data_IF_250857976149
#
_entry.id   IF_250857976149
#
_cell.length_a   1.000
_cell.length_b   1.000
_cell.length_c   1.000
_cell.angle_alpha   90.00
_cell.angle_beta   90.00
_cell.angle_gamma   90.00
#
_symmetry.space_group_name_H-M   'P 1'
#
loop_
_entity.id
_entity.type
_entity.pdbx_description
1 polymer ?
#
# COMPACT_ATOMS: atom_id res chain seq x y z
N UNK A 1 11.84 -8.49 -7.60
CA UNK A 1 11.53 -7.55 -6.35
C UNK A 1 10.37 -7.95 -6.74
N UNK A 2 9.73 -7.96 -8.14
CA UNK A 2 8.17 -7.51 -8.37
C UNK A 2 7.24 -8.63 -7.21
N UNK A 3 7.94 -9.79 -7.71
CA UNK A 3 7.74 -10.95 -6.45
C UNK A 3 7.03 -10.65 -5.56
N UNK A 4 7.84 -10.11 -4.44
CA UNK A 4 7.73 -10.05 -3.52
C UNK A 4 7.04 -9.18 -2.85
N UNK A 5 6.37 -7.99 -3.68
CA UNK A 5 5.25 -6.89 -3.86
C UNK A 5 4.12 -7.59 -3.85
N UNK A 6 3.86 -8.41 -5.28
CA UNK A 6 3.16 -9.11 -5.50
C UNK A 6 2.77 -10.64 -4.20
N UNK A 7 3.53 -10.66 -3.67
CA UNK A 7 3.14 -11.91 -2.57
C UNK A 7 1.69 -11.45 -1.61
N UNK A 8 0.74 -11.94 -1.70
CA UNK A 8 -0.34 -11.94 -0.94
C UNK A 8 -0.02 -11.79 0.63
N UNK A 9 0.92 -11.98 1.24
CA UNK A 9 1.38 -11.77 2.77
C UNK A 9 1.63 -10.75 2.40
N UNK A 10 2.43 -9.95 1.56
CA UNK A 10 2.83 -8.16 1.65
C UNK A 10 1.98 -7.05 1.84
N UNK A 11 1.04 -7.83 1.22
CA UNK A 11 0.13 -6.36 0.61
C UNK A 11 -0.67 -5.95 2.17
N UNK A 12 -1.08 -6.97 3.24
CA UNK A 12 -1.89 -6.77 4.50
C UNK A 12 -0.62 -6.26 5.54
N UNK A 13 0.67 -6.79 5.51
CA UNK A 13 1.65 -6.08 5.86
C UNK A 13 2.31 -4.43 5.65
N UNK A 14 1.83 -3.94 4.32
CA UNK A 14 2.19 -2.94 4.00
C UNK A 14 1.48 -1.68 4.65
N UNK A 15 -0.31 -2.54 4.50
CA UNK A 15 -1.03 -1.51 5.41
C UNK A 15 -1.03 -1.30 6.89
N UNK A 16 -0.54 -2.41 7.49
CA UNK A 16 -0.15 -2.53 8.94
C UNK A 16 0.87 -1.39 9.10
N UNK A 17 1.79 -1.71 8.48
CA UNK A 17 3.02 -0.33 8.59
C UNK A 17 2.60 0.97 7.99
N UNK A 18 1.71 1.05 7.01
CA UNK A 18 1.38 2.71 6.93
C UNK A 18 0.65 3.15 8.09
N UNK A 19 -0.62 2.09 8.76
CA UNK A 19 -1.22 2.83 9.36
C UNK A 19 -0.29 3.33 10.99
N UNK A 20 0.63 2.34 11.01
CA UNK A 20 1.36 2.67 12.22
C UNK A 20 2.44 3.96 12.26
N UNK A 21 2.68 4.21 10.89
CA UNK A 21 3.72 5.62 10.25
C UNK A 21 2.31 6.71 10.45
N UNK A 22 1.29 6.32 10.30
CA UNK A 22 0.13 7.80 10.57
C UNK A 22 0.11 7.82 12.13
N UNK A 23 0.06 6.80 13.14
CA UNK A 23 0.30 7.01 14.34
C UNK A 23 1.57 7.66 15.00
N UNK A 24 2.23 7.00 13.94
CA UNK A 24 3.77 7.57 14.71
C UNK A 24 3.48 9.04 14.65
N UNK A 25 3.35 9.83 13.29
CA UNK A 25 4.02 11.66 13.11
C UNK A 25 2.61 12.07 13.45
N UNK A 26 1.47 11.24 14.03
CA UNK A 26 0.28 11.56 14.75
C UNK A 26 0.59 12.58 16.03
N UNK A 27 1.05 11.31 16.42
CA UNK A 27 1.95 11.40 18.03
C UNK A 27 3.44 12.34 18.24
N UNK A 28 3.81 12.52 17.10
CA UNK A 28 4.92 13.48 16.85
C UNK A 28 4.60 15.12 16.82
N UNK A 29 3.11 15.06 16.68
CA UNK A 29 2.69 16.30 16.78
C UNK A 29 2.17 16.57 15.27
N UNK A 30 2.47 16.05 13.95
CA UNK A 30 2.58 16.79 12.80
C UNK A 30 0.98 17.01 12.28
N UNK A 31 0.98 17.96 11.44
CA UNK A 31 -0.85 18.32 11.42
C UNK A 31 -0.81 17.53 9.82
N UNK A 32 -2.39 17.75 9.68
CA UNK A 32 -3.18 16.20 9.25
C UNK A 32 -2.39 16.26 7.75
N UNK A 33 -2.61 17.88 7.31
CA UNK A 33 -2.13 17.72 5.81
C UNK A 33 -0.56 17.11 5.60
N UNK A 34 0.21 17.43 6.41
CA UNK A 34 1.83 16.69 6.41
C UNK A 34 1.77 15.30 6.11
N UNK A 35 0.72 14.71 7.65
CA UNK A 35 0.66 12.78 7.63
C UNK A 35 0.08 12.88 6.18
N UNK A 36 -1.01 13.24 5.51
CA UNK A 36 -1.37 12.59 4.45
C UNK A 36 -0.50 12.93 3.47
N UNK A 37 0.15 14.17 3.07
CA UNK A 37 0.84 13.96 1.75
C UNK A 37 2.26 13.06 2.06
N UNK A 38 2.24 12.95 3.02
CA UNK A 38 3.39 12.12 3.44
C UNK A 38 2.67 10.50 2.95
N UNK A 39 1.85 9.82 3.61
CA UNK A 39 1.17 9.11 3.74
C UNK A 39 0.13 8.47 2.10
N UNK A 40 0.34 9.90 1.21
CA UNK A 40 -0.82 9.16 0.83
C UNK A 40 -0.09 8.99 -0.74
N UNK A 41 1.10 9.10 -1.03
CA UNK A 41 2.09 8.43 -1.93
C UNK A 41 2.53 6.89 -1.73
N UNK A 42 2.46 6.56 -0.43
CA UNK A 42 2.65 5.24 0.10
C UNK A 42 1.32 4.53 -0.05
N UNK A 43 -0.01 5.17 0.29
CA UNK A 43 -1.27 4.12 0.04
C UNK A 43 -1.45 4.17 -0.89
N UNK A 44 -1.34 4.93 -2.40
CA UNK A 44 -1.62 5.00 -3.62
C UNK A 44 -0.34 3.86 -4.50
N UNK A 45 0.55 3.53 -4.09
CA UNK A 45 1.44 2.43 -3.85
C UNK A 45 0.99 1.06 -3.54
N UNK A 46 0.30 1.41 -2.79
CA UNK A 46 -0.06 0.07 -2.01
C UNK A 46 -0.94 -0.52 -2.40
N UNK A 47 -2.10 0.58 -2.93
CA UNK A 47 -3.61 0.14 -3.59
C UNK A 47 -3.33 -0.34 -4.69
N UNK A 48 -2.32 0.22 -5.61
CA UNK A 48 -1.96 -0.37 -7.04
C UNK A 48 -1.59 -1.51 -7.25
N UNK A 49 -0.70 -2.21 -5.92
CA UNK A 49 0.21 -2.95 -6.33
C UNK A 49 -1.12 -4.21 -5.55
N UNK A 50 -1.74 -4.04 -5.13
CA UNK A 50 -2.78 -4.54 -4.53
C UNK A 50 -4.10 -4.95 -5.81
N UNK A 51 -4.27 -3.63 -6.43
CA UNK A 51 -5.16 -3.80 -7.68
C UNK A 51 -4.43 -4.72 -8.44
N UNK A 52 -3.40 -4.77 -8.86
CA UNK A 52 -2.27 -5.94 -9.83
C UNK A 52 -2.70 -7.26 -9.75
N UNK A 53 -2.28 -7.11 -8.33
CA UNK A 53 -2.42 -8.39 -7.64
C UNK A 53 -3.96 -9.06 -7.57
N UNK A 54 -4.43 -8.07 -7.49
CA UNK A 54 -6.24 -8.98 -7.21
C UNK A 54 -6.61 -9.05 -8.78
N UNK A 55 -6.30 -7.99 -9.87
CA UNK A 55 -6.59 -8.46 -10.94
C UNK A 55 -5.94 -9.53 -11.96
N UNK A 56 -4.31 -10.03 -11.63
CA UNK A 56 -4.10 -11.26 -11.50
C UNK A 56 -4.62 -12.51 -11.09
N UNK A 57 -4.92 -12.40 -9.64
CA UNK A 57 -5.07 -13.22 -9.57
C UNK A 57 -6.89 -13.68 -9.64
N UNK A 58 -7.70 -12.92 -10.23
CA UNK A 58 -9.20 -12.67 -10.77
C UNK A 58 -8.83 -13.49 -11.97
N UNK A 59 -7.67 -13.96 -13.08
CA UNK A 59 -7.64 -14.22 -14.15
C UNK A 59 -7.92 -13.54 -15.28
N UNK A 60 -7.46 -12.28 -15.20
CA UNK A 60 -7.55 -11.21 -16.54
C UNK A 60 -6.26 -11.32 -16.99
N UNK A 61 -5.47 -12.78 -16.95
CA UNK A 61 -4.85 -12.80 -18.32
C UNK A 61 -5.50 -12.87 -19.08
N UNK A 62 -5.86 -11.86 -20.14
CA UNK A 62 -6.19 -11.71 -21.24
C UNK A 62 -5.13 -12.43 -21.93
N UNK A 63 -5.20 -13.49 -22.94
CA UNK A 63 -4.23 -13.69 -23.87
C UNK A 63 -4.12 -12.75 -24.72
N UNK A 64 -2.79 -12.91 -24.56
CA UNK A 64 -1.73 -12.26 -25.69
C UNK A 64 -0.38 -12.71 -25.35
#
# INVERSE_FOLDING_TARGET
MRDLLLSKKFVPVYFIVGFLAILLFRFIGASWVEVFLVSFLCFLVGVLSFAENFLVSFGLKRSA
#
